data_IF_005054290603
#
_entry.id   IF_005054290603
#
_cell.length_a   1.000
_cell.length_b   1.000
_cell.length_c   1.000
_cell.angle_alpha   90.00
_cell.angle_beta   90.00
_cell.angle_gamma   90.00
#
_symmetry.space_group_name_H-M   'P 1'
#
loop_
_entity.id
_entity.type
_entity.pdbx_description
1 polymer ?
#
# COMPACT_ATOMS: atom_id res chain seq x y z
N UNK A 1 -1.59 -20.07 48.66
CA UNK A 1 -1.87 -18.57 49.20
C UNK A 1 -1.38 -17.89 47.91
N UNK A 2 -2.30 -17.06 47.34
CA UNK A 2 -1.50 -16.10 45.97
C UNK A 2 -1.05 -15.05 46.37
N UNK A 3 -0.01 -14.78 45.73
CA UNK A 3 0.34 -13.85 45.27
C UNK A 3 0.50 -13.40 44.15
N UNK A 4 -0.30 -11.97 43.72
CA UNK A 4 -0.58 -11.23 42.33
C UNK A 4 1.21 -10.34 42.40
N UNK A 5 1.61 -10.50 40.95
CA UNK A 5 2.69 -9.61 40.60
C UNK A 5 1.62 -9.14 39.57
N UNK A 6 1.34 -8.17 39.45
CA UNK A 6 0.84 -6.72 38.34
C UNK A 6 1.90 -6.26 37.84
N UNK A 7 1.96 -6.79 37.00
CA UNK A 7 2.90 -6.15 36.11
C UNK A 7 2.32 -5.37 35.31
N UNK A 8 2.57 -3.68 35.86
CA UNK A 8 1.50 -2.69 35.19
C UNK A 8 2.93 -2.10 34.70
N UNK A 9 2.32 -2.44 32.76
CA UNK A 9 3.26 -2.24 31.97
C UNK A 9 2.59 -0.90 31.28
N UNK A 10 3.67 0.60 32.51
CA UNK A 10 2.85 1.70 32.08
C UNK A 10 3.34 2.02 31.03
N UNK A 11 2.35 1.51 29.99
CA UNK A 11 2.67 2.81 28.29
C UNK A 11 2.51 3.77 28.71
N UNK A 12 3.61 4.54 28.84
CA UNK A 12 3.54 6.18 29.13
C UNK A 12 4.11 6.56 27.36
N UNK A 13 2.63 5.93 26.89
CA UNK A 13 2.96 6.73 25.18
C UNK A 13 2.79 8.54 25.83
N UNK A 14 4.55 9.31 25.96
CA UNK A 14 4.41 10.74 26.13
C UNK A 14 3.49 11.25 24.77
N UNK A 15 2.47 11.86 24.64
CA UNK A 15 1.83 12.68 23.95
C UNK A 15 2.93 14.10 23.37
N UNK A 16 4.17 13.21 22.81
CA UNK A 16 4.97 14.16 21.54
C UNK A 16 4.19 14.72 20.66
N UNK A 17 3.15 14.21 19.74
CA UNK A 17 2.93 15.33 19.03
C UNK A 17 2.36 16.50 19.35
N UNK A 18 3.18 17.59 19.62
CA UNK A 18 3.17 18.66 19.33
C UNK A 18 1.91 19.75 18.34
N UNK A 19 0.86 19.99 18.73
CA UNK A 19 -0.29 20.52 18.04
C UNK A 19 0.49 21.67 17.36
N UNK A 20 1.46 22.41 17.46
CA UNK A 20 1.87 23.33 17.33
C UNK A 20 2.35 23.50 15.75
N UNK A 21 2.59 22.61 14.92
CA UNK A 21 3.42 22.04 14.37
C UNK A 21 1.96 21.39 13.02
N UNK A 22 1.03 21.98 13.60
CA UNK A 22 -0.19 21.45 12.26
C UNK A 22 -0.07 21.92 11.04
N UNK A 23 -0.02 21.18 10.04
CA UNK A 23 -0.10 21.99 8.78
C UNK A 23 -1.64 21.12 8.02
N UNK A 24 -2.61 21.96 8.06
CA UNK A 24 -3.94 21.56 7.07
C UNK A 24 -4.06 21.86 5.98
N UNK A 25 -4.42 21.34 4.99
CA UNK A 25 -4.66 21.77 3.94
C UNK A 25 -5.73 21.28 2.95
N UNK A 26 -6.79 21.12 2.61
CA UNK A 26 -8.05 20.71 2.12
C UNK A 26 -7.68 20.56 0.01
N UNK A 27 -8.39 19.23 0.18
CA UNK A 27 -7.82 19.17 -1.31
C UNK A 27 -9.06 18.97 -1.88
N UNK A 28 -9.47 19.71 -2.89
CA UNK A 28 -10.83 19.32 -3.68
C UNK A 28 -10.42 17.76 -4.73
N UNK A 29 -11.27 16.87 -4.72
CA UNK A 29 -11.29 15.55 -5.25
C UNK A 29 -13.26 15.37 -6.00
N UNK A 30 -13.40 14.98 -6.19
CA UNK A 30 -14.56 14.25 -7.19
C UNK A 30 -15.95 14.73 -6.24
N UNK A 31 -16.11 14.44 -5.24
CA UNK A 31 -17.42 13.90 -4.45
C UNK A 31 -16.99 14.91 -3.03
N UNK A 32 -15.86 15.68 -2.97
CA UNK A 32 -15.92 16.72 -2.07
C UNK A 32 -14.12 16.78 -1.50
N UNK A 33 -13.61 17.57 -0.44
CA UNK A 33 -12.48 17.27 -0.38
C UNK A 33 -11.96 16.53 0.98
N UNK A 34 -10.85 16.40 0.69
CA UNK A 34 -9.88 15.64 1.33
C UNK A 34 -9.51 16.89 2.50
N UNK A 35 -9.21 16.34 3.49
CA UNK A 35 -8.49 17.09 4.71
C UNK A 35 -6.80 16.66 4.87
N UNK A 36 -6.50 17.06 4.62
CA UNK A 36 -4.67 16.74 4.69
C UNK A 36 -4.08 17.08 5.61
N UNK A 37 -3.89 16.68 6.63
CA UNK A 37 -3.49 17.46 8.45
C UNK A 37 -1.99 16.77 7.76
N UNK A 38 -0.94 17.69 8.47
CA UNK A 38 0.26 17.31 8.83
C UNK A 38 1.01 17.37 9.47
N UNK A 39 1.46 16.58 10.86
CA UNK A 39 2.11 17.11 11.78
C UNK A 39 3.85 16.73 11.71
N UNK A 40 4.38 17.70 11.38
CA UNK A 40 6.10 17.53 10.38
C UNK A 40 6.28 17.95 12.49
N UNK A 41 7.43 17.17 13.04
CA UNK A 41 8.46 17.29 14.05
C UNK A 41 9.73 16.56 13.33
N UNK A 42 10.18 16.82 11.98
CA UNK A 42 11.02 16.12 11.38
C UNK A 42 12.08 18.14 11.29
N UNK A 43 12.97 17.81 10.69
CA UNK A 43 13.92 18.83 10.33
C UNK A 43 13.73 19.49 8.67
N UNK A 44 12.88 18.50 7.88
CA UNK A 44 12.51 18.67 6.73
C UNK A 44 11.41 19.29 6.32
N UNK A 45 10.92 20.73 6.86
CA UNK A 45 9.64 21.86 6.27
C UNK A 45 9.57 21.55 5.06
N UNK A 46 10.09 21.20 3.98
CA UNK A 46 10.13 21.60 2.68
C UNK A 46 8.75 19.66 2.39
N UNK A 47 9.31 18.84 3.01
CA UNK A 47 8.99 17.69 2.68
C UNK A 47 6.99 17.75 2.67
N UNK A 48 6.48 18.58 3.42
CA UNK A 48 5.26 19.35 3.57
C UNK A 48 4.24 19.52 2.44
N UNK A 49 5.21 20.29 1.54
CA UNK A 49 4.59 20.15 0.36
C UNK A 49 4.83 19.40 -0.79
N UNK A 50 5.81 18.49 -1.04
CA UNK A 50 5.95 17.53 -1.44
C UNK A 50 4.71 16.74 -1.52
N UNK A 51 4.41 15.68 -0.16
CA UNK A 51 3.52 15.10 0.40
C UNK A 51 1.87 15.96 0.20
N UNK A 52 1.78 17.13 -0.03
CA UNK A 52 1.10 17.45 -0.29
C UNK A 52 0.48 17.13 -2.06
N UNK A 53 0.88 17.77 -2.41
CA UNK A 53 1.46 17.37 -3.83
C UNK A 53 1.51 15.92 -4.49
N UNK A 54 2.21 15.29 -4.12
CA UNK A 54 1.80 13.75 -4.44
C UNK A 54 0.65 13.23 -3.33
N UNK A 55 0.30 13.32 -2.70
CA UNK A 55 -1.11 13.14 -2.04
C UNK A 55 -2.39 13.18 -3.03
N UNK A 56 -2.48 14.54 -3.32
CA UNK A 56 -3.67 15.15 -4.29
C UNK A 56 -3.47 14.27 -5.96
N UNK A 57 -2.20 14.51 -6.30
CA UNK A 57 -2.24 13.58 -7.71
C UNK A 57 -2.34 12.18 -7.28
N UNK A 58 -1.77 11.59 -6.51
CA UNK A 58 -2.36 9.75 -6.46
C UNK A 58 -3.96 10.30 -5.96
N UNK A 59 -4.31 10.68 -5.37
CA UNK A 59 -5.85 10.20 -5.27
C UNK A 59 -6.54 10.87 -6.35
N UNK A 60 -6.48 12.01 -6.79
CA UNK A 60 -6.98 12.00 -8.52
C UNK A 60 -6.40 11.30 -9.42
N UNK A 61 -5.27 10.66 -9.65
CA UNK A 61 -5.31 9.61 -10.53
C UNK A 61 -6.28 8.37 -10.35
N UNK A 62 -5.75 7.87 -9.08
CA UNK A 62 -7.23 6.36 -8.31
C UNK A 62 -8.49 6.97 -8.97
N UNK A 63 -9.09 8.29 -8.77
CA UNK A 63 -10.51 8.28 -9.05
C UNK A 63 -10.51 8.92 -10.32
N UNK A 64 -9.69 9.17 -11.23
CA UNK A 64 -9.88 9.39 -12.73
C UNK A 64 -9.47 8.20 -13.51
N UNK A 65 -8.70 6.45 -12.47
CA UNK A 65 -8.40 5.53 -13.23
C UNK A 65 -9.25 4.27 -12.75
N UNK A 66 -10.35 4.48 -11.47
CA UNK A 66 -10.67 3.68 -10.96
C UNK A 66 -12.40 3.81 -11.41
N UNK A 67 -12.81 5.36 -11.51
CA UNK A 67 -13.96 6.07 -11.18
C UNK A 67 -14.35 6.17 -10.23
N UNK A 68 -13.96 5.72 -8.95
CA UNK A 68 -14.46 5.89 -7.66
C UNK A 68 -14.22 6.84 -6.93
N UNK A 69 -14.71 7.39 -6.08
CA UNK A 69 -14.04 8.54 -4.95
C UNK A 69 -12.90 8.14 -3.80
N UNK A 70 -12.43 8.84 -3.64
CA UNK A 70 -12.21 8.84 -2.36
C UNK A 70 -13.11 8.55 -1.40
N UNK A 71 -14.09 9.72 -1.51
CA UNK A 71 -15.11 9.34 -0.18
C UNK A 71 -15.81 8.22 -0.29
N UNK A 72 -16.39 7.65 -1.51
CA UNK A 72 -16.81 6.19 -1.72
C UNK A 72 -15.76 4.86 -0.53
N UNK A 73 -14.70 4.94 -1.20
CA UNK A 73 -13.48 3.82 -1.44
C UNK A 73 -13.03 3.73 0.43
N UNK A 74 -12.74 5.10 0.85
CA UNK A 74 -12.43 5.23 2.40
C UNK A 74 -13.42 5.38 3.12
N UNK A 75 -14.87 5.22 3.03
CA UNK A 75 -16.11 5.37 3.66
C UNK A 75 -16.12 4.50 5.62
N UNK A 76 -15.57 3.23 5.23
CA UNK A 76 -15.61 1.93 5.96
C UNK A 76 -14.68 2.73 7.25
N UNK A 77 -13.57 3.22 6.81
CA UNK A 77 -12.01 3.66 7.49
C UNK A 77 -12.74 4.38 8.83
N UNK A 78 -13.47 5.67 7.82
CA UNK A 78 -14.59 6.38 9.12
C UNK A 78 -15.60 6.32 9.46
N UNK A 79 -15.78 4.95 9.76
CA UNK A 79 -17.55 4.60 9.46
C UNK A 79 -17.82 5.33 11.38
N UNK A 80 -17.26 4.74 12.51
CA UNK A 80 -17.46 5.20 13.44
C UNK A 80 -17.01 6.26 14.27
N UNK A 81 -15.85 6.98 13.16
CA UNK A 81 -15.44 8.24 13.49
C UNK A 81 -16.18 9.87 13.77
N UNK A 82 -15.57 10.72 14.08
CA UNK A 82 -16.39 12.26 14.35
C UNK A 82 -16.27 12.61 13.23
N UNK A 83 -17.17 13.58 12.82
CA UNK A 83 -17.32 15.03 11.61
C UNK A 83 -16.02 15.29 11.26
N UNK A 84 -15.39 15.55 12.56
CA UNK A 84 -14.03 15.98 12.27
C UNK A 84 -12.89 15.47 11.42
N UNK A 85 -13.14 14.32 11.55
CA UNK A 85 -11.87 13.35 11.42
C UNK A 85 -12.50 12.70 9.77
N UNK A 86 -13.84 12.37 9.16
CA UNK A 86 -14.05 11.87 7.91
C UNK A 86 -13.55 12.85 7.20
N UNK A 87 -12.79 11.60 5.84
CA UNK A 87 -12.25 12.15 5.11
C UNK A 87 -11.24 12.83 5.05
N UNK A 88 -10.01 12.78 6.38
CA UNK A 88 -8.83 12.63 6.94
C UNK A 88 -8.22 12.29 6.56
N UNK A 89 -7.02 12.68 6.05
CA UNK A 89 -5.31 12.46 6.04
C UNK A 89 -4.66 12.91 6.75
N UNK A 90 -4.29 12.26 8.13
CA UNK A 90 -3.21 12.20 9.31
C UNK A 90 -1.87 11.54 8.69
N UNK A 91 -0.60 12.74 8.18
CA UNK A 91 0.61 12.41 8.23
C UNK A 91 1.14 12.43 9.21
N UNK A 92 2.04 11.77 9.81
CA UNK A 92 2.87 12.20 11.08
C UNK A 92 4.26 11.69 10.59
N UNK A 93 5.24 12.86 10.89
CA UNK A 93 5.91 12.71 10.28
C UNK A 93 7.24 13.23 11.14
N UNK A 94 8.60 12.44 11.47
CA UNK A 94 9.38 12.29 12.53
C UNK A 94 10.60 11.83 11.82
N UNK A 95 11.84 12.69 12.51
CA UNK A 95 13.35 12.07 12.14
C UNK A 95 13.52 10.40 12.67
N UNK A 96 13.02 9.62 13.17
CA UNK A 96 12.75 8.33 13.57
C UNK A 96 11.49 7.88 13.69
N UNK A 97 11.00 7.07 13.48
CA UNK A 97 9.56 6.30 13.44
C UNK A 97 10.32 4.86 14.18
N UNK A 98 9.55 3.96 15.25
CA UNK A 98 9.41 2.36 15.39
C UNK A 98 8.08 1.82 15.37
N UNK A 99 7.79 0.97 15.11
CA UNK A 99 7.10 0.14 15.32
C UNK A 99 7.18 -1.28 15.68
N UNK A 100 6.67 -1.41 16.98
CA UNK A 100 6.79 -2.56 18.07
C UNK A 100 8.53 -2.61 18.37
N UNK A 101 9.05 -1.50 18.48
CA UNK A 101 10.67 -1.02 18.87
C UNK A 101 11.35 -1.53 17.71
N UNK A 102 11.17 -1.49 16.69
CA UNK A 102 11.77 -1.92 15.42
C UNK A 102 11.76 -0.42 14.58
N UNK A 103 12.95 -0.18 14.40
CA UNK A 103 13.09 1.66 13.77
C UNK A 103 12.52 1.03 11.87
N UNK A 104 11.29 1.96 11.10
CA UNK A 104 10.75 1.59 10.24
C UNK A 104 11.04 2.63 9.14
N UNK A 105 10.82 2.75 7.97
CA UNK A 105 10.58 3.68 7.17
C UNK A 105 9.31 4.27 6.88
N UNK A 106 7.95 3.52 6.88
CA UNK A 106 6.71 4.53 7.38
C UNK A 106 5.70 2.96 7.77
N UNK A 107 4.78 3.49 8.13
CA UNK A 107 3.71 2.49 8.54
C UNK A 107 2.41 3.01 8.47
N UNK A 108 1.63 2.16 8.43
CA UNK A 108 -0.09 2.63 8.18
C UNK A 108 -0.73 2.62 9.79
N UNK A 109 -1.42 2.84 10.30
CA UNK A 109 -2.39 3.17 11.17
C UNK A 109 -4.09 3.41 11.24
N UNK A 110 -4.00 3.54 9.79
CA UNK A 110 -5.61 4.48 9.56
C UNK A 110 -6.77 3.43 10.41
N UNK A 111 -6.93 2.43 10.98
CA UNK A 111 -7.50 1.34 11.36
C UNK A 111 -7.18 1.62 12.60
N UNK A 112 -6.19 1.98 13.35
CA UNK A 112 -6.04 2.57 14.71
C UNK A 112 -5.50 0.98 15.38
N UNK A 113 -5.28 -0.08 14.38
CA UNK A 113 -4.80 -1.34 15.05
C UNK A 113 -3.65 -1.26 16.01
N UNK A 114 -2.63 -0.51 15.87
CA UNK A 114 -1.30 -0.11 15.74
C UNK A 114 -1.28 0.78 17.00
N UNK A 115 -1.87 1.37 17.61
CA UNK A 115 -1.77 2.36 18.36
C UNK A 115 -3.18 3.33 18.46
N UNK A 116 -3.32 4.36 19.14
CA UNK A 116 -4.44 5.45 19.73
C UNK A 116 -4.23 6.50 18.64
N UNK A 117 -3.46 6.93 18.05
CA UNK A 117 -3.39 7.93 17.07
C UNK A 117 -3.33 7.05 15.54
N UNK A 118 -4.40 7.34 14.82
CA UNK A 118 -4.80 6.95 13.42
C UNK A 118 -4.28 7.65 12.47
N UNK A 119 -3.46 7.43 11.23
CA UNK A 119 -2.61 7.80 10.53
C UNK A 119 -1.53 7.16 9.81
N UNK A 120 -1.09 7.85 8.90
CA UNK A 120 0.67 7.59 8.38
C UNK A 120 1.03 7.77 8.90
N UNK A 121 2.80 7.04 9.27
CA UNK A 121 3.83 7.71 10.04
C UNK A 121 4.92 7.55 8.93
N UNK A 122 5.58 8.57 8.67
CA UNK A 122 6.87 8.98 7.92
C UNK A 122 8.54 8.72 8.40
N UNK A 123 9.61 8.47 8.18
CA UNK A 123 10.69 8.53 8.28
C UNK A 123 10.90 9.43 6.64
N UNK A 124 11.46 11.09 7.00
CA UNK A 124 12.04 11.83 5.71
C UNK A 124 13.37 10.84 5.34
N UNK A 125 14.10 10.91 5.75
CA UNK A 125 15.30 10.62 5.77
C UNK A 125 15.41 8.99 5.10
N UNK A 126 14.66 8.35 5.12
CA UNK A 126 14.32 6.80 4.51
C UNK A 126 13.18 7.22 3.29
N UNK A 127 12.13 7.83 3.43
CA UNK A 127 11.21 7.91 2.14
C UNK A 127 11.48 9.91 2.05
N UNK A 128 12.26 10.21 1.03
CA UNK A 128 12.74 11.74 1.32
C UNK A 128 11.85 12.44 -0.03
N UNK A 129 12.26 13.41 -0.04
CA UNK A 129 11.55 14.38 -1.38
C UNK A 129 11.91 13.69 -2.88
N UNK A 130 11.07 13.17 -3.30
CA UNK A 130 11.30 12.65 -5.06
C UNK A 130 11.16 11.12 -4.72
N UNK A 131 10.95 10.51 -3.42
CA UNK A 131 10.95 9.45 -3.33
C UNK A 131 9.46 8.68 -2.66
N UNK A 132 8.02 8.84 -4.04
CA UNK A 132 6.82 8.90 -3.65
C UNK A 132 6.67 7.50 -3.38
N UNK A 133 7.60 6.64 -3.26
CA UNK A 133 6.44 5.39 -3.38
C UNK A 133 6.19 4.82 -2.14
N UNK A 134 6.95 4.40 -0.94
CA UNK A 134 6.60 3.83 0.32
C UNK A 134 4.94 5.54 0.44
N UNK A 135 5.11 6.54 0.17
CA UNK A 135 3.87 7.62 0.62
C UNK A 135 3.11 7.08 -0.44
N UNK A 136 2.86 6.75 -1.50
CA UNK A 136 1.79 6.53 -2.55
C UNK A 136 1.41 4.82 -1.95
N UNK A 137 2.23 4.06 -1.52
CA UNK A 137 1.79 2.64 -1.19
C UNK A 137 1.09 2.70 0.38
N UNK A 138 1.26 3.95 1.06
CA UNK A 138 0.71 4.19 2.34
C UNK A 138 -1.02 4.92 2.14
N UNK A 139 -1.14 5.87 1.49
CA UNK A 139 -2.20 6.26 0.79
C UNK A 139 -2.90 4.92 -0.08
N UNK A 140 -2.53 4.41 -0.72
CA UNK A 140 -3.39 3.17 -1.35
C UNK A 140 -3.98 2.72 -0.60
N UNK A 141 -3.78 2.45 0.59
CA UNK A 141 -4.46 1.73 2.05
C UNK A 141 -6.22 2.24 2.53
N UNK A 142 -6.02 3.68 1.67
CA UNK A 142 -7.49 4.18 1.86
C UNK A 142 -8.65 3.59 1.15
N UNK A 143 -8.13 2.67 0.00
CA UNK A 143 -8.84 1.63 -1.29
C UNK A 143 -8.68 0.93 -1.04
N UNK A 144 -7.54 0.20 -0.41
CA UNK A 144 -7.01 -1.14 -0.70
C UNK A 144 -6.51 -1.29 0.86
N UNK A 145 -7.18 -2.23 1.80
CA UNK A 145 -7.03 -3.30 3.04
C UNK A 145 -6.99 -4.27 3.65
N UNK A 146 -7.69 -5.40 2.85
CA UNK A 146 -8.57 -6.17 3.51
C UNK A 146 -7.58 -8.05 3.18
N UNK A 147 -7.02 -8.03 1.85
CA UNK A 147 -6.14 -9.52 2.06
C UNK A 147 -5.04 -9.20 1.82
N UNK A 148 -4.14 -9.29 2.63
CA UNK A 148 -2.72 -8.87 2.36
C UNK A 148 -1.97 -9.08 1.42
N UNK A 149 -1.78 -9.91 0.78
CA UNK A 149 -0.73 -10.06 -0.31
C UNK A 149 -1.37 -9.44 -1.54
N UNK A 150 -3.01 -9.20 -2.03
CA UNK A 150 -3.46 -8.55 -2.44
C UNK A 150 -3.64 -7.09 -2.26
N UNK A 151 -4.18 -6.49 -1.18
CA UNK A 151 -3.51 -5.09 -0.72
C UNK A 151 -2.09 -4.62 -0.73
N UNK A 152 -1.54 -5.07 -0.46
CA UNK A 152 0.71 -4.97 -0.39
C UNK A 152 0.59 -4.65 -1.94
N UNK A 153 0.14 -5.70 -2.64
CA UNK A 153 0.59 -5.89 -4.38
C UNK A 153 -0.03 -4.94 -4.95
N UNK A 154 -1.18 -4.36 -4.46
CA UNK A 154 -2.34 -3.22 -5.06
C UNK A 154 -1.72 -2.17 -4.86
N UNK A 155 -1.00 -1.73 -3.90
CA UNK A 155 -1.26 -0.48 -3.36
C UNK A 155 0.63 0.21 -4.22
N UNK A 156 1.40 -1.04 -4.25
CA UNK A 156 2.49 -0.82 -4.71
C UNK A 156 2.60 -0.91 -6.05
N UNK A 157 1.65 -1.86 -6.57
CA UNK A 157 1.82 -1.74 -8.23
C UNK A 157 0.90 -0.74 -8.76
N UNK A 158 0.24 -0.02 -8.45
CA UNK A 158 -0.83 0.89 -8.80
C UNK A 158 -0.15 1.88 -9.44
N UNK A 159 0.55 2.97 -8.68
CA UNK A 159 1.97 3.85 -9.49
C UNK A 159 2.28 3.73 -11.03
N UNK A 160 2.58 2.49 -10.94
CA UNK A 160 3.39 2.17 -12.68
C UNK A 160 1.85 1.90 -13.12
N UNK A 161 0.91 1.63 -12.90
CA UNK A 161 -0.58 1.18 -13.87
C UNK A 161 -1.56 2.89 -14.26
N UNK A 162 -0.66 3.74 -13.52
CA UNK A 162 -1.52 5.06 -13.11
C UNK A 162 -0.96 5.92 -14.26
N UNK A 163 0.74 5.89 -14.10
CA UNK A 163 1.72 6.31 -14.66
C UNK A 163 1.08 5.82 -16.56
N UNK A 164 1.27 4.36 -16.61
CA UNK A 164 0.69 4.26 -17.95
C UNK A 164 -0.36 4.33 -18.63
N UNK A 165 -1.44 4.50 -17.85
CA UNK A 165 -2.67 4.94 -18.57
C UNK A 165 -2.77 6.21 -18.37
N UNK A 166 -1.54 7.21 -18.05
CA UNK A 166 -1.47 8.60 -17.84
C UNK A 166 -2.40 9.51 -17.21
N UNK A 167 -2.32 8.90 -15.84
CA UNK A 167 -3.18 9.36 -14.67
C UNK A 167 -2.75 10.31 -14.11
N UNK A 168 -1.67 9.87 -13.81
CA UNK A 168 -0.28 10.29 -13.00
C UNK A 168 1.00 11.38 -13.58
N UNK A 169 1.60 12.03 -13.48
CA UNK A 169 2.67 12.62 -14.19
C UNK A 169 3.90 11.98 -12.75
N UNK A 170 4.91 11.16 -13.40
CA UNK A 170 5.75 11.01 -12.64
C UNK A 170 7.04 10.97 -13.23
N UNK A 171 8.13 11.34 -12.47
CA UNK A 171 9.55 11.84 -13.16
C UNK A 171 9.94 10.61 -13.78
N UNK A 172 11.70 10.42 -14.00
CA UNK A 172 11.91 9.00 -14.47
C UNK A 172 12.65 8.54 -13.06
N UNK A 173 12.89 9.41 -12.41
CA UNK A 173 13.44 9.82 -10.98
C UNK A 173 12.55 8.73 -10.02
N UNK A 174 11.03 9.34 -10.31
CA UNK A 174 9.90 8.68 -9.15
C UNK A 174 9.60 7.26 -9.37
N UNK A 175 9.80 6.88 -11.11
CA UNK A 175 9.62 5.76 -11.27
C UNK A 175 10.63 4.55 -10.95
N UNK A 176 11.68 5.40 -10.61
CA UNK A 176 13.31 4.49 -10.46
C UNK A 176 12.62 4.05 -8.56
N UNK A 177 12.58 4.96 -8.15
CA UNK A 177 11.98 4.82 -6.77
C UNK A 177 11.08 3.66 -6.34
N UNK A 178 10.19 4.05 -7.25
CA UNK A 178 8.92 2.40 -6.93
C UNK A 178 9.22 1.55 -7.50
N UNK A 179 10.24 1.68 -8.19
CA UNK A 179 10.87 -0.02 -8.82
C UNK A 179 11.76 -0.49 -7.50
N UNK A 180 12.77 0.34 -6.75
CA UNK A 180 13.74 0.06 -6.17
C UNK A 180 13.19 0.02 -4.31
N UNK A 181 12.18 0.24 -4.40
CA UNK A 181 11.69 0.23 -2.81
C UNK A 181 11.04 -1.20 -2.75
N UNK A 182 10.47 -1.96 -3.72
CA UNK A 182 9.47 -2.96 -4.03
C UNK A 182 11.13 -4.04 -4.66
N UNK A 183 12.12 -3.93 -4.88
CA UNK A 183 13.00 -4.72 -5.85
C UNK A 183 12.69 -5.39 -7.10
N UNK A 184 12.01 -5.14 -7.95
CA UNK A 184 11.13 -4.74 -8.90
C UNK A 184 12.05 -6.19 -9.81
N UNK A 185 13.01 -6.34 -9.83
CA UNK A 185 14.25 -6.48 -10.42
C UNK A 185 15.03 -7.98 -10.05
N UNK A 186 14.75 -7.90 -8.32
CA UNK A 186 15.88 -9.16 -8.28
C UNK A 186 14.92 -10.38 -8.12
N UNK A 187 15.58 -11.66 -8.29
CA UNK A 187 14.64 -13.00 -8.58
C UNK A 187 14.55 -13.36 -7.02
N UNK A 188 13.28 -14.29 -6.86
CA UNK A 188 12.80 -15.23 -5.49
C UNK A 188 14.16 -16.05 -5.38
N UNK A 189 14.96 -15.98 -4.45
CA UNK A 189 16.09 -17.27 -4.60
C UNK A 189 16.25 -17.04 -3.02
N UNK A 190 15.98 -18.43 -3.10
CA UNK A 190 16.68 -18.99 -1.67
C UNK A 190 15.26 -20.02 -1.08
N UNK A 191 15.31 -20.48 0.55
CA UNK A 191 15.01 -21.32 1.15
C UNK A 191 13.71 -20.15 1.71
N UNK A 192 13.42 -19.05 1.46
CA UNK A 192 11.94 -18.11 1.61
C UNK A 192 11.22 -17.90 0.91
N UNK A 193 11.05 -18.50 -0.59
CA UNK A 193 9.77 -18.49 -1.39
C UNK A 193 9.00 -19.54 -0.89
N UNK A 194 8.29 -18.90 -0.06
CA UNK A 194 6.48 -19.22 0.67
C UNK A 194 5.51 -18.72 -0.83
N UNK A 195 4.90 -19.31 -0.73
CA UNK A 195 3.13 -18.98 -1.51
C UNK A 195 2.75 -17.75 -0.31
N UNK A 196 2.29 -16.68 -1.06
CA UNK A 196 1.65 -15.62 -0.33
C UNK A 196 0.27 -16.04 0.70
N UNK A 197 -0.55 -17.06 0.61
CA UNK A 197 -1.46 -17.61 1.00
C UNK A 197 -1.29 -19.26 1.47
N UNK A 198 -0.79 -19.56 3.06
CA UNK A 198 -0.81 -18.24 4.15
C UNK A 198 -0.21 -17.63 3.90
N UNK A 199 -0.15 -16.64 4.91
CA UNK A 199 1.06 -15.62 4.82
C UNK A 199 1.98 -15.91 6.33
N UNK A 200 3.43 -16.05 5.64
CA UNK A 200 4.21 -16.44 6.38
C UNK A 200 4.35 -15.65 7.22
N UNK A 201 4.75 -13.92 6.81
CA UNK A 201 5.63 -13.13 7.62
C UNK A 201 5.65 -13.27 9.22
N UNK A 202 4.44 -13.93 9.87
CA UNK A 202 4.41 -13.81 11.22
C UNK A 202 5.18 -15.02 11.89
N UNK A 203 5.64 -15.89 11.44
CA UNK A 203 6.07 -17.09 11.33
C UNK A 203 7.70 -16.84 11.10
N UNK A 204 8.32 -16.23 9.76
CA UNK A 204 9.48 -15.66 9.29
C UNK A 204 9.33 -14.22 9.18
N UNK A 205 9.59 -13.32 10.15
CA UNK A 205 9.76 -12.06 9.66
C UNK A 205 10.59 -11.69 8.73
N UNK A 206 11.91 -12.77 8.69
CA UNK A 206 12.69 -12.62 7.19
C UNK A 206 12.38 -12.94 5.87
N UNK A 207 10.91 -13.31 5.78
CA UNK A 207 10.13 -13.14 4.54
C UNK A 207 9.61 -12.13 4.46
N UNK A 208 9.91 -10.90 5.17
CA UNK A 208 9.16 -9.33 4.25
C UNK A 208 8.91 -9.28 3.17
N UNK A 209 10.14 -9.22 3.30
CA UNK A 209 10.87 -7.83 2.17
C UNK A 209 10.16 -9.08 0.42
N UNK A 210 10.69 -10.30 0.87
CA UNK A 210 10.39 -11.27 -0.19
C UNK A 210 8.70 -11.07 -0.65
N UNK A 211 7.59 -11.29 0.70
CA UNK A 211 6.27 -11.01 0.67
C UNK A 211 5.70 -9.85 -0.22
N UNK A 212 6.46 -8.69 -0.22
CA UNK A 212 6.01 -7.39 -0.66
C UNK A 212 5.98 -7.58 -2.27
N UNK A 213 7.81 -7.79 -2.44
CA UNK A 213 8.09 -8.31 -4.00
C UNK A 213 7.19 -9.07 -4.95
N UNK A 214 6.72 -10.13 -4.21
CA UNK A 214 5.78 -11.47 -4.79
C UNK A 214 4.57 -10.54 -5.10
N UNK A 215 3.84 -9.93 -4.37
CA UNK A 215 2.50 -9.58 -3.95
C UNK A 215 2.85 -8.80 -5.24
N UNK A 216 3.96 -7.78 -5.50
CA UNK A 216 3.73 -6.68 -6.36
C UNK A 216 3.62 -7.02 -7.85
N UNK A 217 4.71 -8.59 -7.80
CA UNK A 217 4.99 -9.44 -8.98
C UNK A 217 3.54 -10.24 -9.65
N UNK A 218 2.66 -10.79 -8.27
CA UNK A 218 1.13 -11.05 -8.25
C UNK A 218 0.37 -9.98 -9.65
N UNK A 219 0.62 -9.08 -9.06
CA UNK A 219 -0.22 -7.22 -9.70
C UNK A 219 0.08 -7.52 -11.24
N UNK A 220 1.71 -7.65 -11.47
CA UNK A 220 2.02 -7.53 -12.62
C UNK A 220 1.73 -8.53 -13.78
N UNK A 221 1.47 -9.62 -12.99
CA UNK A 221 1.15 -11.55 -13.68
C UNK A 221 -0.73 -11.16 -14.21
N UNK A 222 -1.35 -10.32 -13.14
CA UNK A 222 -2.66 -10.63 -13.14
C UNK A 222 -3.19 -9.19 -14.29
N UNK A 223 -1.82 -8.21 -13.77
CA UNK A 223 -2.23 -7.09 -15.05
C UNK A 223 -2.30 -7.41 -16.37
N UNK A 224 -0.90 -7.99 -16.72
CA UNK A 224 -0.61 -9.16 -18.08
C UNK A 224 -1.48 -10.07 -18.67
N UNK A 225 -2.37 -10.84 -17.42
CA UNK A 225 -3.40 -11.52 -17.54
C UNK A 225 -4.95 -10.97 -17.84
N UNK A 226 -4.84 -10.22 -17.37
CA UNK A 226 -6.16 -9.33 -17.88
C UNK A 226 -6.36 -8.18 -18.89
N UNK A 227 -5.16 -8.08 -19.05
CA UNK A 227 -5.02 -6.16 -19.89
C UNK A 227 -5.54 -5.35 -19.01
N UNK A 228 -5.29 -3.88 -19.60
CA UNK A 228 -4.78 -2.70 -19.31
C UNK A 228 -6.88 -2.81 -18.53
N UNK A 229 -7.77 -2.87 -19.65
CA UNK A 229 -9.29 -3.04 -19.32
C UNK A 229 -9.64 -3.26 -18.01
N UNK A 230 -9.41 -5.09 -18.17
CA UNK A 230 -9.79 -6.03 -17.63
C UNK A 230 -9.06 -5.71 -15.90
N UNK A 231 -7.70 -5.69 -16.08
CA UNK A 231 -7.02 -5.02 -14.73
C UNK A 231 -7.95 -3.94 -13.88
N UNK A 232 -8.26 -2.66 -14.80
CA UNK A 232 -8.97 -1.75 -14.23
C UNK A 232 -10.56 -2.05 -13.40
N UNK A 233 -11.01 -3.24 -13.86
CA UNK A 233 -12.24 -3.46 -13.64
C UNK A 233 -12.22 -4.53 -12.60
N UNK A 234 -10.83 -5.36 -12.75
CA UNK A 234 -10.70 -6.13 -11.40
C UNK A 234 -10.77 -4.91 -10.18
N UNK A 235 -9.94 -4.37 -10.37
CA UNK A 235 -9.42 -2.75 -9.41
C UNK A 235 -11.12 -2.25 -8.74
N UNK A 236 -11.56 -1.78 -9.78
CA UNK A 236 -12.90 -1.42 -9.56
C UNK A 236 -13.90 -2.60 -8.27
N UNK A 237 -13.69 -3.54 -9.38
CA UNK A 237 -14.71 -4.81 -7.98
C UNK A 237 -14.17 -5.50 -7.18
N UNK A 238 -13.42 -4.74 -6.73
CA UNK A 238 -12.25 -5.06 -5.04
C UNK A 238 -13.16 -3.99 -3.91
N UNK A 239 -13.30 -2.90 -4.47
CA UNK A 239 -13.71 -1.50 -3.97
C UNK A 239 -15.78 -1.74 -3.81
N UNK A 240 -16.04 -2.22 -4.59
CA UNK A 240 -17.92 -2.11 -4.83
C UNK A 240 -18.41 -3.39 -4.70
N UNK A 241 -17.48 -4.70 -4.86
CA UNK A 241 -18.34 -5.65 -4.70
C UNK A 241 -18.47 -6.90 -3.14
N UNK A 242 -18.00 -5.92 -2.42
CA UNK A 242 -16.97 -6.44 -0.98
C UNK A 242 -15.67 -6.75 -1.49
N UNK A 243 -14.74 -6.07 -1.18
CA UNK A 243 -13.58 -6.66 -0.75
C UNK A 243 -13.32 -8.15 -0.51
N UNK A 244 -12.62 -8.92 -1.05
CA UNK A 244 -12.33 -10.19 -0.84
C UNK A 244 -11.84 -10.67 0.06
N UNK A 245 -11.95 -11.69 1.13
CA UNK A 245 -11.68 -12.21 2.12
C UNK A 245 -10.30 -12.53 2.44
N UNK A 246 -10.69 -13.79 1.30
CA UNK A 246 -9.74 -15.24 0.48
C UNK A 246 -9.15 -15.44 -0.54
N UNK A 247 -8.36 -15.72 -0.99
CA UNK A 247 -7.54 -15.98 -2.39
C UNK A 247 -8.62 -16.44 -3.09
N UNK A 248 -10.05 -17.63 -2.73
CA UNK A 248 -10.70 -18.29 -3.40
C UNK A 248 -11.70 -17.00 -3.81
N UNK A 249 -12.04 -16.22 -3.49
CA UNK A 249 -13.11 -14.76 -3.73
C UNK A 249 -12.06 -14.30 -4.55
N UNK A 250 -11.15 -13.64 -4.55
CA UNK A 250 -10.06 -13.16 -5.75
C UNK A 250 -10.36 -14.19 -6.73
N UNK A 251 -10.02 -15.14 -6.88
CA UNK A 251 -10.17 -16.45 -7.93
C UNK A 251 -11.44 -16.25 -9.13
N UNK A 252 -12.56 -15.69 -8.16
CA UNK A 252 -13.89 -16.23 -8.25
C UNK A 252 -14.06 -14.71 -9.65
N UNK A 253 -13.94 -13.51 -8.78
CA UNK A 253 -13.76 -12.22 -9.17
C UNK A 253 -12.58 -12.27 -10.89
N UNK A 254 -11.62 -12.88 -10.55
CA UNK A 254 -10.69 -12.73 -11.73
C UNK A 254 -11.56 -13.54 -12.68
N UNK A 255 -12.18 -14.79 -12.54
CA UNK A 255 -12.92 -16.00 -13.53
C UNK A 255 -13.84 -14.62 -14.04
N UNK A 256 -14.93 -14.17 -13.50
CA UNK A 256 -15.84 -13.02 -13.46
C UNK A 256 -15.26 -11.89 -15.11
N UNK A 257 -14.37 -11.91 -15.01
CA UNK A 257 -13.59 -10.55 -16.19
C UNK A 257 -13.01 -11.51 -16.88
N UNK A 258 -12.33 -12.56 -16.93
CA UNK A 258 -11.83 -13.04 -17.47
C UNK A 258 -11.34 -14.92 -17.52
N UNK A 259 -12.38 -15.91 -18.04
CA UNK A 259 -12.09 -17.03 -17.74
C UNK A 259 -10.90 -17.71 -18.15
N UNK A 260 -10.46 -18.02 -16.98
CA UNK A 260 -8.86 -18.64 -17.46
C UNK A 260 -8.40 -19.72 -16.01
N UNK A 261 -7.32 -20.62 -16.36
CA UNK A 261 -7.13 -21.23 -15.37
C UNK A 261 -6.20 -20.51 -14.32
N UNK A 262 -6.68 -19.47 -13.01
CA UNK A 262 -6.29 -18.60 -12.48
C UNK A 262 -5.34 -19.06 -11.50
N UNK A 263 -5.65 -20.71 -11.51
CA UNK A 263 -5.22 -21.18 -10.22
C UNK A 263 -4.32 -22.25 -10.18
N UNK A 264 -4.08 -22.08 -11.87
CA UNK A 264 -2.54 -22.86 -12.24
C UNK A 264 -1.14 -21.73 -12.34
N UNK A 265 -1.86 -20.49 -12.87
CA UNK A 265 -1.12 -19.11 -12.82
C UNK A 265 -0.79 -18.55 -11.83
N UNK A 266 -1.74 -18.98 -10.44
CA UNK A 266 -1.02 -18.21 -9.49
C UNK A 266 -0.63 -19.31 -8.32
N UNK A 267 -0.13 -20.47 -9.12
CA UNK A 267 0.46 -21.65 -8.47
C UNK A 267 2.01 -21.25 -7.98
N UNK A 268 2.46 -21.79 -6.69
CA UNK A 268 4.18 -21.34 -6.23
C UNK A 268 3.85 -19.52 -5.94
N UNK A 269 3.06 -18.55 -6.79
CA UNK A 269 3.05 -17.04 -6.37
C UNK A 269 1.81 -16.99 -5.05
N UNK A 270 0.78 -17.14 -5.29
CA UNK A 270 0.05 -16.91 -4.00
C UNK A 270 -0.54 -18.49 -3.49
N UNK A 271 -0.87 -19.43 -4.62
CA UNK A 271 -1.47 -20.58 -3.99
C UNK A 271 -0.30 -21.51 -3.59
N UNK A 272 -0.39 -22.64 -3.08
CA UNK A 272 1.23 -23.67 -2.28
C UNK A 272 1.07 -24.57 -3.26
N UNK A 273 2.42 -24.93 -3.83
CA UNK A 273 2.77 -25.61 -4.57
C UNK A 273 3.63 -24.98 -5.78
N UNK A 274 4.49 -25.96 -6.60
CA UNK A 274 5.54 -25.62 -8.00
C UNK A 274 4.63 -24.22 -8.64
N UNK A 275 5.44 -23.75 -8.89
CA UNK A 275 5.33 -22.82 -10.45
C UNK A 275 4.65 -23.41 -11.53
N UNK A 276 3.50 -23.05 -12.38
CA UNK A 276 3.41 -23.46 -13.45
C UNK A 276 3.58 -23.06 -14.76
N UNK A 277 2.81 -21.50 -14.96
CA UNK A 277 2.23 -20.86 -15.91
C UNK A 277 3.42 -19.54 -15.93
N UNK A 278 3.96 -19.35 -14.55
CA UNK A 278 4.99 -17.95 -14.45
C UNK A 278 5.69 -18.13 -13.51
N UNK A 279 7.12 -18.04 -13.85
CA UNK A 279 8.59 -18.36 -12.60
C UNK A 279 9.17 -17.14 -12.22
N UNK A 280 9.87 -16.92 -11.17
CA UNK A 280 11.45 -16.23 -11.04
C UNK A 280 11.76 -15.74 -12.37
N UNK A 281 11.94 -16.72 -13.41
CA UNK A 281 12.87 -16.63 -14.18
C UNK A 281 11.95 -16.02 -15.26
N UNK A 282 10.74 -15.56 -15.43
CA UNK A 282 9.76 -14.72 -16.18
C UNK A 282 10.33 -13.27 -15.90
N UNK A 283 10.35 -12.53 -14.70
CA UNK A 283 11.05 -11.30 -14.27
C UNK A 283 12.42 -11.10 -14.53
N UNK A 284 13.30 -11.90 -14.44
CA UNK A 284 14.33 -11.68 -15.14
C UNK A 284 14.58 -11.43 -16.20
N UNK A 285 13.41 -11.76 -17.35
CA UNK A 285 13.48 -11.50 -19.02
C UNK A 285 12.76 -10.67 -18.79
N UNK A 286 11.72 -10.25 -18.11
CA UNK A 286 10.94 -9.17 -18.68
C UNK A 286 10.81 -8.18 -17.28
N UNK A 287 11.61 -7.14 -17.64
CA UNK A 287 11.95 -6.08 -17.01
C UNK A 287 9.78 -5.57 -16.61
N UNK A 288 9.56 -5.26 -15.41
CA UNK A 288 8.40 -4.69 -14.91
C UNK A 288 8.78 -3.43 -15.13
N UNK A 289 9.81 -2.68 -14.77
CA UNK A 289 10.72 -1.37 -14.74
C UNK A 289 10.49 -0.94 -16.52
N UNK A 290 11.15 -1.91 -17.44
CA UNK A 290 10.94 -1.68 -18.43
C UNK A 290 9.81 -2.24 -19.64
N UNK A 291 8.79 -2.71 -18.61
CA UNK A 291 7.34 -3.05 -19.46
C UNK A 291 6.63 -1.10 -18.85
N UNK A 292 6.57 -0.43 -18.35
CA UNK A 292 6.40 0.62 -17.80
C UNK A 292 6.99 2.02 -17.82
N UNK A 293 8.20 2.10 -18.76
CA UNK A 293 8.85 3.58 -18.88
C UNK A 293 8.87 3.58 -20.51
N UNK A 294 9.02 2.82 -21.49
CA UNK A 294 8.97 2.67 -22.71
C UNK A 294 7.94 3.58 -23.52
#
# INVERSE_FOLDING_TARGET
MRKFLLGILFLISINLYSDKNKWIRRIPLNRGELILEIRNNSQDSTWNEFARRKTSDFFRALESYSGISFHEASASIFEDQKASEKYKVLLIVQDQIFLNGTRVTGYNNISGDLGTTRGIFMEPDLSPIGYPALLFHELGHFYFSDLAWLSEGLVSFLPFVLYKEKKIDLTKEELISIAEEWNTEEGLQGEKDFPLDPDFRQKYPSANSVFYNKALKVQYILYKELGPVGYRDFVKKLVFENSPKTTKEVILKLKSIRNKNWSSLLKGWVIPGTYEVYTWKTFEKESILGTFIQ
#
